data_IF_634916586303
#
_entry.id   IF_634916586303
#
_cell.length_a   1.000
_cell.length_b   1.000
_cell.length_c   1.000
_cell.angle_alpha   90.00
_cell.angle_beta   90.00
_cell.angle_gamma   90.00
#
_symmetry.space_group_name_H-M   'P 1'
#
loop_
_entity.id
_entity.type
_entity.pdbx_description
1 polymer ?
#
# COMPACT_ATOMS: atom_id res chain seq x y z
N UNK A 1 -12.04 -18.92 -4.10
CA UNK A 1 -12.85 -18.37 -2.66
C UNK A 1 -11.54 -17.40 -1.79
N UNK A 2 -10.79 -18.35 -1.35
CA UNK A 2 -9.76 -18.12 -0.44
C UNK A 2 -9.19 -16.66 -1.04
N UNK A 3 -8.59 -16.91 -1.70
CA UNK A 3 -7.44 -16.18 -2.67
C UNK A 3 -8.04 -14.77 -3.11
N UNK A 4 -9.42 -14.63 -3.62
CA UNK A 4 -9.73 -13.79 -3.90
C UNK A 4 -10.15 -12.61 -2.59
N UNK A 5 -10.12 -13.36 -1.38
CA UNK A 5 -10.75 -12.35 -0.48
C UNK A 5 -9.57 -11.76 0.25
N UNK A 6 -8.24 -12.51 0.55
CA UNK A 6 -6.92 -12.11 0.15
C UNK A 6 -6.57 -10.84 -0.76
N UNK A 7 -6.76 -11.00 -1.83
CA UNK A 7 -6.59 -9.86 -3.03
C UNK A 7 -7.07 -8.78 -2.31
N UNK A 8 -8.54 -9.05 -1.81
CA UNK A 8 -9.24 -7.65 -1.57
C UNK A 8 -8.55 -6.85 -0.22
N UNK A 9 -8.08 -7.99 1.10
CA UNK A 9 -7.66 -7.28 1.79
C UNK A 9 -6.09 -6.50 1.42
N UNK A 10 -5.45 -7.04 0.59
CA UNK A 10 -3.96 -6.61 0.11
C UNK A 10 -4.20 -5.15 -0.74
N UNK A 11 -5.04 -5.10 -1.12
CA UNK A 11 -5.91 -3.87 -2.05
C UNK A 11 -5.99 -2.74 -0.48
N UNK A 12 -7.03 -3.41 0.26
CA UNK A 12 -7.33 -2.29 1.20
C UNK A 12 -5.64 -1.82 1.92
N UNK A 13 -5.06 -2.57 2.40
CA UNK A 13 -3.97 -2.53 2.37
C UNK A 13 -2.93 -1.74 2.09
N UNK A 14 -2.88 -1.83 0.48
CA UNK A 14 -2.19 -1.30 -0.03
C UNK A 14 -2.41 0.19 -0.56
N UNK A 15 -4.20 0.41 -1.18
CA UNK A 15 -4.99 1.53 -1.12
C UNK A 15 -4.33 2.69 0.56
N UNK A 16 -4.66 2.41 1.44
CA UNK A 16 -4.42 2.88 2.72
C UNK A 16 -2.90 3.41 3.48
N UNK A 17 -1.84 2.57 2.50
CA UNK A 17 -0.40 2.94 2.63
C UNK A 17 0.39 4.17 1.76
N UNK A 18 -0.90 4.13 0.52
CA UNK A 18 -0.78 4.92 -0.63
C UNK A 18 -1.08 6.28 -0.13
N UNK A 19 -2.38 6.42 0.33
CA UNK A 19 -3.41 7.53 0.95
C UNK A 19 -2.22 8.34 2.11
N UNK A 20 -1.92 7.21 3.35
CA UNK A 20 -1.18 7.58 4.43
C UNK A 20 0.27 8.17 3.71
N UNK A 21 0.82 7.91 2.90
CA UNK A 21 1.72 8.35 2.32
C UNK A 21 1.91 9.76 1.47
N UNK A 22 0.32 9.80 0.73
CA UNK A 22 0.37 10.87 -0.14
C UNK A 22 -0.11 12.44 1.62
N UNK A 23 -0.65 12.05 2.52
CA UNK A 23 -1.10 13.09 3.24
C UNK A 23 0.37 12.76 4.04
N UNK A 24 1.33 12.16 4.28
CA UNK A 24 2.46 12.11 4.92
C UNK A 24 3.57 13.03 4.19
N UNK A 25 3.13 13.14 3.31
CA UNK A 25 4.41 13.97 1.71
C UNK A 25 3.80 15.06 2.25
N UNK A 26 2.27 15.37 1.56
CA UNK A 26 1.45 17.12 1.58
C UNK A 26 1.50 17.75 2.82
N UNK A 27 1.04 16.70 4.14
CA UNK A 27 0.72 17.74 5.10
C UNK A 27 2.23 17.41 6.46
N UNK A 28 2.79 16.75 6.28
CA UNK A 28 4.23 16.44 6.94
C UNK A 28 5.07 17.75 6.52
N UNK A 29 5.12 18.02 7.78
CA UNK A 29 6.26 19.37 8.49
C UNK A 29 7.55 19.28 8.22
N UNK A 30 8.00 18.13 8.06
CA UNK A 30 9.48 17.53 7.82
C UNK A 30 9.11 16.14 7.41
N UNK A 31 8.84 15.28 6.13
CA UNK A 31 8.69 14.58 5.46
C UNK A 31 10.14 13.66 5.54
N UNK A 32 9.72 12.36 6.36
CA UNK A 32 10.66 11.49 6.82
C UNK A 32 11.46 10.31 5.77
N UNK A 33 12.62 10.91 5.52
CA UNK A 33 12.84 9.80 4.52
C UNK A 33 12.33 8.21 4.65
N UNK A 34 12.42 7.80 5.89
CA UNK A 34 12.49 6.69 6.27
C UNK A 34 11.11 5.90 6.33
N UNK A 35 10.27 6.76 6.40
CA UNK A 35 8.56 6.79 6.48
C UNK A 35 8.31 6.44 5.37
N UNK A 36 8.78 7.42 4.79
CA UNK A 36 7.99 7.63 2.92
C UNK A 36 8.99 6.02 2.73
N UNK A 37 10.32 5.58 2.59
CA UNK A 37 10.52 4.64 1.91
C UNK A 37 9.61 3.23 2.35
N UNK A 38 9.58 3.18 3.60
CA UNK A 38 8.22 2.12 4.55
C UNK A 38 7.11 1.64 3.70
N UNK A 39 6.36 3.29 3.47
CA UNK A 39 5.07 3.22 3.15
C UNK A 39 5.04 2.91 1.38
N UNK A 40 5.79 3.45 0.73
CA UNK A 40 6.40 3.27 -0.50
C UNK A 40 6.64 1.38 -0.93
N UNK A 41 7.26 1.01 0.16
CA UNK A 41 7.48 -0.51 -0.04
C UNK A 41 6.15 -1.50 0.51
N UNK A 42 5.63 -0.96 1.78
CA UNK A 42 4.42 -1.36 2.27
C UNK A 42 3.17 -1.83 1.01
N UNK A 43 3.02 -0.11 0.28
CA UNK A 43 2.03 0.17 -0.94
C UNK A 43 2.40 -0.72 -1.90
N UNK A 44 3.84 -1.03 -2.61
CA UNK A 44 3.93 -1.94 -3.60
C UNK A 44 3.84 -3.05 -3.62
N UNK A 45 4.64 -3.88 -2.55
CA UNK A 45 4.33 -5.68 -1.84
C UNK A 45 2.50 -5.43 -2.33
N UNK A 46 1.83 -4.89 -1.26
CA UNK A 46 0.79 -5.02 -1.17
C UNK A 46 -0.34 -5.15 -2.72
N UNK A 47 -0.31 -4.25 -3.60
CA UNK A 47 -0.81 -3.75 -4.69
C UNK A 47 -0.35 -4.53 -5.50
N UNK A 48 0.92 -5.13 -5.90
CA UNK A 48 1.62 -5.45 -6.70
C UNK A 48 1.48 -7.44 -6.49
N UNK A 49 1.35 -8.13 -5.16
CA UNK A 49 0.33 -9.29 -4.92
C UNK A 49 -1.05 -9.36 -5.17
N UNK A 50 -1.66 -8.35 -4.71
CA UNK A 50 -3.01 -8.24 -4.72
C UNK A 50 -3.73 -7.92 -6.63
N UNK A 51 -3.21 -7.24 -7.23
CA UNK A 51 -2.49 -7.22 -9.05
C UNK A 51 -2.70 -9.15 -9.36
N UNK A 52 -2.18 -9.66 -8.91
CA UNK A 52 -1.25 -10.74 -8.69
C UNK A 52 -2.41 -11.99 -8.74
N UNK A 53 -2.79 -11.87 -7.45
CA UNK A 53 -3.80 -12.52 -7.14
C UNK A 53 -5.09 -12.76 -7.45
N UNK A 54 -5.41 -11.39 -8.21
CA UNK A 54 -6.57 -10.80 -8.85
C UNK A 54 -6.70 -11.82 -10.54
N UNK A 55 -5.29 -11.55 -11.21
CA UNK A 55 -5.27 -12.38 -12.14
C UNK A 55 -4.62 -13.70 -12.31
N UNK A 56 -5.18 -15.01 -11.30
CA UNK A 56 -5.09 -16.01 -11.15
C UNK A 56 -6.43 -16.74 -10.29
#
# INVERSE_FOLDING_TARGET
MALLWLAWILVIVGIIAVVALVVYTEFGRDPSIPLSILLIIIASVALGFSIHLFLI
#
